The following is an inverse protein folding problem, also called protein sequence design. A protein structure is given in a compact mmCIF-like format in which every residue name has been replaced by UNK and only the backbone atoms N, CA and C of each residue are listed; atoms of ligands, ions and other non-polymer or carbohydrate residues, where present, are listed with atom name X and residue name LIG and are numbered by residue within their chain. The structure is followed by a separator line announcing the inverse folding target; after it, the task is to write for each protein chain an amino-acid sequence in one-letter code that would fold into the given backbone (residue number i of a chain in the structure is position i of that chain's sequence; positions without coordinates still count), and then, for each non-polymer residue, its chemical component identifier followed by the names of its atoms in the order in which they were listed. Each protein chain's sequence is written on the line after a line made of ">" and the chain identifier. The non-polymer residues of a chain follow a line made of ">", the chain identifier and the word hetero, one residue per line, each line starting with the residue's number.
data_IF_167980653828
#
_entry.id   IF_167980653828
#
_cell.length_a   1.000
_cell.length_b   1.000
_cell.length_c   1.000
_cell.angle_alpha   90.00
_cell.angle_beta   90.00
_cell.angle_gamma   90.00
#
_symmetry.space_group_name_H-M   'P 1'
#
loop_
_entity.id
_entity.type
_entity.pdbx_description
1 polymer ?
#
# COMPACT_ATOMS: atom_id res chain seq x y z
N UNK A 1 21.20 0.37 -22.00
CA UNK A 1 21.42 1.12 -21.14
C UNK A 1 21.83 0.85 -19.55
N UNK A 2 22.86 1.27 -18.59
CA UNK A 2 23.08 0.51 -17.40
C UNK A 2 22.92 1.60 -16.74
N UNK A 3 22.16 1.19 -15.67
CA UNK A 3 22.01 2.68 -14.37
C UNK A 3 23.35 1.89 -13.43
N UNK A 4 24.73 2.58 -13.43
CA UNK A 4 25.46 2.26 -12.54
C UNK A 4 24.74 3.06 -11.18
N UNK A 5 25.98 2.83 -9.82
CA UNK A 5 25.42 3.27 -8.60
C UNK A 5 25.53 4.77 -8.57
N UNK A 6 25.93 5.48 -9.27
CA UNK A 6 26.37 6.35 -9.17
C UNK A 6 25.00 7.50 -9.74
N UNK A 7 24.39 6.60 -11.04
CA UNK A 7 23.36 7.18 -11.70
C UNK A 7 21.58 6.97 -10.71
N UNK A 8 21.71 5.47 -9.84
CA UNK A 8 21.15 5.21 -9.09
C UNK A 8 21.09 6.14 -7.93
N UNK A 9 22.02 6.74 -7.64
CA UNK A 9 22.51 7.55 -5.97
C UNK A 9 21.54 9.00 -6.59
N UNK A 10 22.42 9.71 -7.61
CA UNK A 10 21.65 10.95 -8.30
C UNK A 10 20.41 10.95 -8.50
N UNK A 11 19.53 9.60 -8.68
CA UNK A 11 18.13 9.61 -9.12
C UNK A 11 17.78 9.56 -7.87
N UNK A 12 17.69 8.87 -6.79
CA UNK A 12 17.47 9.16 -5.54
C UNK A 12 17.68 10.21 -4.65
N UNK A 13 18.66 10.85 -4.80
CA UNK A 13 19.01 12.46 -4.23
C UNK A 13 18.06 13.53 -5.18
N UNK A 14 17.36 13.51 -6.06
CA UNK A 14 16.80 14.58 -6.86
C UNK A 14 15.65 13.99 -6.91
N UNK A 15 14.93 12.85 -5.77
CA UNK A 15 13.63 12.28 -6.12
C UNK A 15 12.29 13.90 -5.54
N UNK A 16 11.63 14.01 -6.36
CA UNK A 16 10.61 15.14 -6.22
C UNK A 16 9.45 14.96 -5.08
N UNK A 17 8.61 15.80 -4.13
CA UNK A 17 7.63 14.84 -3.56
C UNK A 17 6.45 13.78 -4.02
N UNK A 18 6.35 14.34 -5.16
CA UNK A 18 5.39 13.59 -5.84
C UNK A 18 6.21 11.99 -6.40
N UNK A 19 7.30 12.25 -6.69
CA UNK A 19 7.65 10.80 -7.17
C UNK A 19 8.12 10.07 -5.89
N UNK A 20 8.62 10.31 -4.66
CA UNK A 20 8.63 9.73 -3.38
C UNK A 20 7.00 9.47 -3.37
N UNK A 21 5.81 9.79 -3.33
CA UNK A 21 5.18 9.30 -2.74
C UNK A 21 5.03 8.41 -3.80
N UNK A 22 5.04 8.41 -4.88
CA UNK A 22 4.27 7.43 -6.40
C UNK A 22 5.15 5.77 -5.76
N UNK A 23 6.95 6.27 -5.70
CA UNK A 23 7.43 5.08 -5.03
C UNK A 23 6.95 4.33 -3.60
N UNK A 24 6.46 4.94 -2.85
CA UNK A 24 5.55 4.73 -1.31
C UNK A 24 4.65 3.78 -1.62
N UNK A 25 3.45 4.29 -2.74
CA UNK A 25 2.62 3.60 -3.24
C UNK A 25 2.58 2.24 -3.88
N UNK A 26 3.90 2.59 -4.87
CA UNK A 26 4.14 1.40 -5.49
C UNK A 26 4.88 0.16 -4.56
N UNK A 27 5.46 0.14 -3.43
CA UNK A 27 6.20 -0.56 -2.70
C UNK A 27 5.00 -1.39 -1.86
N UNK A 28 4.19 -0.55 -1.82
CA UNK A 28 2.80 -1.42 -1.01
C UNK A 28 1.65 -2.76 -1.86
N UNK A 29 1.87 -1.90 -3.02
CA UNK A 29 1.73 -3.30 -4.15
C UNK A 29 2.42 -4.27 -4.65
N UNK A 30 3.36 -3.96 -4.31
CA UNK A 30 4.75 -4.94 -4.24
C UNK A 30 4.78 -6.03 -3.59
N UNK A 31 4.85 -5.19 -2.08
CA UNK A 31 4.36 -6.00 -0.60
C UNK A 31 3.45 -6.71 -0.41
N UNK A 32 2.31 -6.30 -0.72
CA UNK A 32 1.12 -6.80 -0.26
C UNK A 32 1.15 -8.45 -0.60
N UNK A 33 0.80 -9.37 0.32
CA UNK A 33 0.66 -10.36 0.17
C UNK A 33 -0.40 -10.89 -0.13
N UNK A 34 -1.01 -10.52 -1.19
CA UNK A 34 -2.47 -11.32 -2.23
C UNK A 34 -1.81 -11.04 -3.63
N UNK A 35 -1.71 -12.03 -4.47
CA UNK A 35 -1.43 -12.29 -5.76
C UNK A 35 -2.36 -12.97 -6.55
N UNK A 36 -2.63 -12.07 -7.95
CA UNK A 36 -3.63 -12.40 -9.26
C UNK A 36 -2.80 -13.61 -10.11
N UNK A 37 -3.33 -13.51 -10.79
CA UNK A 37 -2.19 -14.44 -11.59
C UNK A 37 -1.02 -13.69 -12.52
N UNK A 38 -0.08 -14.49 -13.18
CA UNK A 38 1.51 -13.93 -13.38
C UNK A 38 2.01 -12.78 -12.03
N UNK A 39 1.30 -13.31 -10.94
CA UNK A 39 1.81 -12.62 -9.74
C UNK A 39 1.60 -11.04 -9.59
N UNK A 40 0.39 -10.55 -9.93
CA UNK A 40 0.31 -9.14 -10.27
C UNK A 40 -0.67 -9.20 -8.55
N UNK A 41 -0.64 -7.98 -7.93
CA UNK A 41 -1.27 -7.78 -6.64
C UNK A 41 -2.62 -7.79 -6.82
N UNK A 42 -3.44 -8.14 -5.95
CA UNK A 42 -4.43 -8.44 -6.20
C UNK A 42 -5.86 -7.19 -5.08
N UNK A 43 -6.53 -7.26 -5.52
CA UNK A 43 -7.77 -6.37 -4.34
C UNK A 43 -7.60 -6.71 -2.85
N UNK A 44 -7.63 -6.18 -2.16
CA UNK A 44 -7.47 -7.27 -0.80
C UNK A 44 -8.78 -7.40 -0.42
N UNK A 45 -9.86 -6.76 -1.03
CA UNK A 45 -11.19 -7.24 -0.41
C UNK A 45 -11.59 -8.10 -1.26
N UNK A 46 -11.46 -8.18 -2.04
CA UNK A 46 -12.53 -8.88 -3.28
C UNK A 46 -11.72 -10.06 -4.29
N UNK A 47 -9.86 -9.67 -3.85
CA UNK A 47 -9.27 -10.72 -4.74
C UNK A 47 -9.16 -10.70 -5.94
N UNK A 48 -9.73 -9.60 -6.86
CA UNK A 48 -9.82 -9.21 -7.97
C UNK A 48 -8.45 -9.10 -8.96
N UNK A 49 -7.82 -9.40 -9.39
CA UNK A 49 -6.97 -8.74 -10.05
C UNK A 49 -7.10 -7.48 -11.08
N UNK A 50 -6.70 -6.53 -11.04
CA UNK A 50 -6.66 -5.82 -12.19
C UNK A 50 -5.69 -4.59 -12.71
N UNK A 51 -5.37 -4.20 -13.78
CA UNK A 51 -4.08 -3.90 -14.08
C UNK A 51 -3.76 -2.08 -13.42
N UNK A 52 -5.38 -1.90 -12.76
CA UNK A 52 -4.56 -0.37 -12.51
C UNK A 52 -5.91 -0.70 -10.80
N UNK A 53 -4.92 -1.03 -9.86
CA UNK A 53 -5.27 -0.76 -8.31
C UNK A 53 -5.39 0.54 -7.94
N UNK A 54 -5.71 1.04 -7.01
CA UNK A 54 -6.19 1.60 -6.06
C UNK A 54 -5.50 1.81 -5.17
N UNK A 55 -5.12 2.28 -3.98
CA UNK A 55 -5.02 2.50 -2.54
C UNK A 55 -6.06 3.29 -1.68
N UNK A 56 -6.76 1.98 -0.98
CA UNK A 56 -7.30 2.39 -0.01
C UNK A 56 -6.97 2.73 1.30
N UNK A 57 -7.64 4.17 1.98
CA UNK A 57 -7.14 4.13 3.36
C UNK A 57 -8.01 3.27 4.45
N UNK A 58 -7.98 2.29 4.82
CA UNK A 58 -8.37 0.71 5.55
C UNK A 58 -9.22 1.96 6.46
N UNK A 59 -8.86 2.56 7.44
CA UNK A 59 -9.35 3.82 8.51
C UNK A 59 -9.34 5.05 7.57
N UNK A 60 -10.87 5.31 7.36
CA UNK A 60 -11.10 6.81 6.81
C UNK A 60 -10.06 7.83 7.29
N UNK A 61 -9.48 8.82 6.03
CA UNK A 61 -8.58 10.12 6.68
C UNK A 61 -10.11 10.54 7.72
N UNK A 62 -11.78 10.73 6.86
CA UNK A 62 -12.38 11.16 7.68
C UNK A 62 -12.56 10.93 8.99
N UNK A 63 -12.16 9.39 9.56
CA UNK A 63 -12.51 9.06 10.97
C UNK A 63 -11.12 8.83 11.68
N UNK A 64 -9.67 9.58 10.93
CA UNK A 64 -9.30 9.23 11.93
C UNK A 64 -7.83 8.43 11.43
N UNK A 65 -8.03 7.98 10.21
CA UNK A 65 -6.97 7.40 9.98
C UNK A 65 -5.72 8.03 9.08
N UNK A 66 -4.87 7.25 9.39
CA UNK A 66 -2.89 7.73 9.06
C UNK A 66 -3.32 8.11 7.13
N UNK A 67 -2.64 9.02 7.18
CA UNK A 67 -2.61 9.56 5.37
C UNK A 67 -1.66 8.74 4.51
N UNK A 68 -0.61 8.38 5.22
CA UNK A 68 0.62 8.13 4.85
C UNK A 68 1.25 6.68 5.83
N UNK A 69 0.51 5.86 6.31
CA UNK A 69 1.32 4.57 7.04
C UNK A 69 0.71 3.40 6.00
N UNK A 70 1.25 2.57 6.06
CA UNK A 70 1.44 1.10 5.25
C UNK A 70 0.53 0.16 5.93
N UNK A 71 0.38 0.37 7.50
CA UNK A 71 -0.93 -0.05 8.42
C UNK A 71 -1.89 0.00 7.91
N UNK A 72 -2.08 1.41 7.49
CA UNK A 72 -3.37 1.97 7.17
C UNK A 72 -3.88 1.87 5.22
N UNK A 73 -2.80 1.82 4.70
CA UNK A 73 -3.30 1.90 3.81
C UNK A 73 -3.11 0.16 2.60
N UNK A 74 -4.23 0.20 1.77
CA UNK A 74 -4.46 -1.66 1.37
C UNK A 74 -4.67 -1.37 0.04
N UNK A 75 -3.90 -2.35 -1.11
CA UNK A 75 -4.69 -2.02 -2.35
C UNK A 75 -6.00 -2.26 -2.40
N UNK A 76 -7.21 -1.63 -3.23
CA UNK A 76 -7.84 -1.72 -3.54
C UNK A 76 -8.32 -1.67 -4.62
N UNK A 77 -9.38 -2.50 -5.55
CA UNK A 77 -10.04 -2.11 -6.70
C UNK A 77 -10.73 -1.20 -6.75
N UNK A 78 -11.25 0.04 -8.05
CA UNK A 78 -12.03 0.87 -7.81
C UNK A 78 -13.74 0.84 -7.48
N UNK A 79 -13.95 -0.34 -7.77
CA UNK A 79 -15.25 -0.63 -6.97
C UNK A 79 -15.54 -1.38 -5.83
N UNK A 80 -14.48 -1.38 -5.07
CA UNK A 80 -14.71 -2.07 -3.82
C UNK A 80 -13.84 -0.31 -3.26
N UNK A 81 -13.21 0.13 -3.10
CA UNK A 81 -13.16 1.32 -2.92
C UNK A 81 -14.13 2.47 -2.85
N UNK A 82 -14.89 2.25 -3.89
CA UNK A 82 -16.24 3.13 -3.76
C UNK A 82 -16.85 2.89 -3.06
N UNK A 83 -17.61 1.28 -2.56
CA UNK A 83 -18.24 0.72 -1.97
C UNK A 83 -18.27 1.08 -0.77
N UNK A 84 -16.88 0.70 -0.52
CA UNK A 84 -16.69 0.91 1.54
C UNK A 84 -16.79 2.52 1.81
N UNK A 85 -16.52 3.50 0.74
CA UNK A 85 -16.27 4.68 0.80
C UNK A 85 -15.41 5.18 2.49
N UNK A 86 -16.73 5.82 3.08
CA UNK A 86 -16.30 6.04 4.59
C UNK A 86 -16.85 5.20 5.61
N UNK A 87 -17.14 4.08 5.32
CA UNK A 87 -17.48 2.57 6.16
C UNK A 87 -16.52 2.17 6.91
N UNK A 88 -16.57 1.99 8.18
CA UNK A 88 -15.68 0.66 8.79
C UNK A 88 -15.42 -0.42 7.83
N UNK A 89 -14.29 -0.54 7.68
CA UNK A 89 -14.02 -1.84 6.82
C UNK A 89 -14.39 -3.32 7.08
N UNK A 90 -14.30 -3.27 8.10
CA UNK A 90 -15.03 -4.70 8.73
C UNK A 90 -16.15 -5.16 8.68
N UNK A 91 -17.22 -3.52 9.00
CA UNK A 91 -18.80 -4.34 8.81
C UNK A 91 -19.06 -3.93 7.59
N UNK A 92 -18.51 -2.94 6.72
CA UNK A 92 -18.64 -3.15 5.31
C UNK A 92 -18.36 -4.49 4.80
N UNK A 93 -17.21 -5.09 5.28
CA UNK A 93 -16.78 -6.44 4.05
C UNK A 93 -17.89 -7.19 4.34
N UNK A 94 -17.88 -7.58 5.42
CA UNK A 94 -18.17 -8.94 6.01
C UNK A 94 -19.88 -8.90 5.17
N UNK A 95 -20.47 -7.47 4.90
CA UNK A 95 -21.69 -7.56 4.18
C UNK A 95 -21.40 -7.83 2.12
N UNK A 96 -20.28 -7.62 2.10
CA UNK A 96 -20.54 -8.28 0.91
C UNK A 96 -19.79 -10.00 0.18
N UNK A 97 -20.77 -10.37 -0.71
CA UNK A 97 -20.91 -11.47 -1.30
C UNK A 97 -19.19 -11.98 -1.61
N UNK A 98 -18.61 -11.06 -1.50
CA UNK A 98 -17.07 -11.76 -1.89
C UNK A 98 -16.19 -11.64 -0.69
N UNK A 99 -16.63 -11.39 0.46
CA UNK A 99 -15.96 -11.66 1.85
C UNK A 99 -15.34 -13.13 2.01
N UNK A 100 -14.15 -12.93 2.57
CA UNK A 100 -13.37 -13.87 2.89
C UNK A 100 -12.06 -13.87 4.13
N UNK A 101 -12.76 -15.00 4.83
CA UNK A 101 -11.76 -14.68 6.29
C UNK A 101 -10.30 -14.77 5.81
N UNK A 102 -9.97 -16.09 4.86
CA UNK A 102 -8.41 -15.84 4.50
C UNK A 102 -8.07 -14.89 4.18
N UNK A 103 -8.50 -13.68 3.14
CA UNK A 103 -8.30 -12.06 2.59
C UNK A 103 -8.02 -11.38 4.12
N UNK A 104 -9.40 -11.54 4.87
CA UNK A 104 -9.04 -10.74 6.07
C UNK A 104 -8.06 -10.96 6.83
N UNK A 105 -7.47 -12.41 7.17
CA UNK A 105 -6.24 -13.02 7.94
C UNK A 105 -5.28 -12.41 6.59
N UNK A 106 -5.00 -11.44 5.97
CA UNK A 106 -4.14 -11.26 5.21
C UNK A 106 -4.05 -10.00 5.57
N UNK A 107 -5.25 -8.92 5.20
CA UNK A 107 -5.22 -8.00 5.77
C UNK A 107 -4.52 -7.30 7.36
N UNK A 108 -4.91 -8.26 7.97
CA UNK A 108 -4.77 -8.02 9.48
C UNK A 108 -3.53 -8.73 9.76
N UNK A 109 -2.64 -9.26 9.36
CA UNK A 109 -1.24 -9.59 9.02
C UNK A 109 -0.35 -8.38 8.94
N UNK A 110 -1.01 -7.82 7.25
CA UNK A 110 -0.34 -6.67 6.97
C UNK A 110 -1.21 -5.34 7.87
N UNK A 111 -1.64 -5.47 8.82
CA UNK A 111 -1.97 -4.37 9.56
C UNK A 111 -1.25 -4.15 10.65
N UNK A 112 -0.70 -5.50 11.26
CA UNK A 112 -0.13 -5.88 12.25
C UNK A 112 1.56 -5.94 12.63
N UNK A 113 1.85 -6.67 11.11
CA UNK A 113 3.11 -6.01 10.64
C UNK A 113 3.60 -4.86 10.39
N UNK A 114 2.71 -3.99 9.45
CA UNK A 114 3.05 -2.62 9.46
C UNK A 114 3.39 -1.77 10.38
N UNK A 115 2.30 -2.31 11.41
CA UNK A 115 2.46 -1.32 13.05
C UNK A 115 3.63 -1.27 13.64
N UNK A 116 4.27 -2.61 13.65
CA UNK A 116 5.80 -2.78 14.63
C UNK A 116 6.88 -2.17 14.16
N UNK A 117 6.93 -1.64 13.02
CA UNK A 117 7.94 -0.65 12.58
C UNK A 117 8.00 0.47 12.18
N UNK A 118 8.62 1.06 12.39
CA UNK A 118 8.28 3.04 12.61
C UNK A 118 8.64 3.10 10.93
N UNK A 119 10.04 2.52 10.41
CA UNK A 119 9.75 2.66 8.64
C UNK A 119 9.41 2.31 8.12
N UNK A 120 7.58 1.61 8.38
CA UNK A 120 6.46 1.33 7.61
C UNK A 120 5.96 2.78 7.08
N UNK A 121 5.58 4.02 7.71
CA UNK A 121 5.36 5.16 7.91
C UNK A 121 5.97 6.08 6.30
N UNK A 122 5.20 6.47 5.54
CA UNK A 122 5.65 7.57 4.22
C UNK A 122 7.21 8.34 4.95
N UNK A 123 7.35 9.17 6.30
CA UNK A 123 8.25 9.63 6.91
C UNK A 123 9.48 8.70 6.86
N UNK A 124 9.44 7.86 7.49
CA UNK A 124 10.59 6.57 7.44
C UNK A 124 10.53 6.40 5.89
N UNK A 125 9.94 5.97 5.12
CA UNK A 125 10.38 5.52 3.82
C UNK A 125 11.14 6.76 3.63
N UNK A 126 10.74 7.69 3.24
CA UNK A 126 11.77 9.09 2.65
C UNK A 126 13.38 9.27 3.22
N UNK A 127 13.01 8.78 4.65
CA UNK A 127 14.44 8.52 5.46
C UNK A 127 15.62 7.91 4.91
N UNK A 128 14.91 6.38 5.01
CA UNK A 128 15.32 4.97 4.34
C UNK A 128 15.71 5.59 3.14
N UNK A 129 15.49 5.91 1.97
CA UNK A 129 15.85 6.71 0.22
C UNK A 129 16.98 7.68 0.76
N UNK A 130 16.98 8.78 1.81
CA UNK A 130 17.81 9.11 1.71
C UNK A 130 19.11 8.69 2.18
N UNK A 131 19.02 7.57 3.34
CA UNK A 131 20.50 6.94 3.95
C UNK A 131 20.30 6.04 2.78
N UNK A 132 19.75 5.88 2.07
CA UNK A 132 20.41 4.72 1.10
C UNK A 132 21.03 5.54 -0.10
N UNK A 133 20.71 6.74 -0.53
CA UNK A 133 21.32 7.67 -1.69
C UNK A 133 22.26 8.38 -0.93
N UNK A 134 22.78 7.99 0.03
CA UNK A 134 23.77 8.40 1.13
C UNK A 134 25.09 7.34 1.05
N UNK A 135 24.62 6.10 1.30
CA UNK A 135 25.80 5.11 1.81
C UNK A 135 26.26 4.78 -0.24
#
# INVERSE_FOLDING_TARGET
>A
MSNGPEELLHSLSELRPGDAKRRFRKSIFEDYQLRGPLGHCACAYCGQWEEKLTIDHIVPKSKGGAHFSRNNLAPSCFSCNSSKSNLDVWAWWRTQDYWSEQRAAVLNRWIVFNSEDASTDYGAFLAASCNFAVA
#
